data_IF_856213519171
#
_entry.id   IF_856213519171
#
_cell.length_a   1.000
_cell.length_b   1.000
_cell.length_c   1.000
_cell.angle_alpha   90.00
_cell.angle_beta   90.00
_cell.angle_gamma   90.00
#
_symmetry.space_group_name_H-M   'P 1'
#
loop_
_entity.id
_entity.type
_entity.pdbx_description
1 polymer ?
#
# COMPACT_ATOMS: atom_id res chain seq x y z
N UNK A 1 44.42 -19.38 38.88
CA UNK A 1 43.80 -18.76 37.50
C UNK A 1 42.95 -19.19 37.34
N UNK A 2 41.64 -18.86 37.40
CA UNK A 2 40.20 -19.37 37.42
C UNK A 2 39.75 -18.98 36.13
N UNK A 3 39.59 -19.97 34.45
CA UNK A 3 38.85 -19.61 33.71
C UNK A 3 37.26 -19.24 33.64
N UNK A 4 36.76 -18.42 33.87
CA UNK A 4 35.48 -17.91 33.73
C UNK A 4 34.57 -17.91 32.22
N UNK A 5 33.98 -19.07 32.36
CA UNK A 5 33.18 -19.63 30.95
C UNK A 5 32.64 -18.47 30.88
N UNK A 6 31.67 -18.16 29.46
CA UNK A 6 30.86 -17.24 29.31
C UNK A 6 29.54 -17.63 29.07
N UNK A 7 28.55 -17.15 28.89
CA UNK A 7 26.90 -18.53 29.10
C UNK A 7 26.67 -18.24 27.23
N UNK A 8 26.65 -19.27 26.61
CA UNK A 8 26.44 -19.15 24.91
C UNK A 8 24.95 -19.21 24.87
N UNK A 9 24.52 -18.23 24.91
CA UNK A 9 23.22 -17.69 25.07
C UNK A 9 22.54 -18.67 23.72
N UNK A 10 21.76 -19.43 23.44
CA UNK A 10 20.76 -20.08 22.59
C UNK A 10 19.52 -19.45 22.40
N UNK A 11 19.76 -18.74 21.63
CA UNK A 11 18.18 -18.08 20.59
C UNK A 11 17.22 -19.34 20.61
N UNK A 12 16.41 -19.62 20.98
CA UNK A 12 15.70 -20.73 20.45
C UNK A 12 14.11 -19.87 20.40
N UNK A 13 14.36 -19.94 18.95
CA UNK A 13 13.06 -19.38 17.92
C UNK A 13 12.39 -20.44 18.20
N UNK A 14 11.03 -19.90 19.31
CA UNK A 14 9.73 -20.90 19.54
C UNK A 14 8.65 -20.17 18.51
N UNK A 15 8.51 -20.77 17.73
CA UNK A 15 7.45 -20.83 16.41
C UNK A 15 6.55 -21.07 17.11
N UNK A 16 5.43 -20.28 17.96
CA UNK A 16 4.09 -20.49 18.76
C UNK A 16 3.04 -20.73 17.38
N UNK A 17 2.51 -21.85 17.71
CA UNK A 17 1.88 -22.07 16.47
C UNK A 17 0.72 -21.89 17.60
N UNK A 18 -0.03 -20.66 17.32
CA UNK A 18 -1.18 -20.70 17.99
C UNK A 18 -2.35 -21.05 16.62
N UNK A 19 -3.06 -22.44 17.57
CA UNK A 19 -4.16 -22.71 16.39
C UNK A 19 -5.20 -21.92 16.24
N UNK A 20 -6.20 -21.51 15.57
CA UNK A 20 -7.05 -20.76 15.51
C UNK A 20 -8.23 -21.31 16.41
N UNK A 21 -8.52 -21.21 17.42
CA UNK A 21 -10.17 -22.13 17.81
C UNK A 21 -11.17 -21.04 17.05
N UNK A 22 -11.73 -21.62 16.40
CA UNK A 22 -12.73 -21.32 15.44
C UNK A 22 -12.13 -20.78 14.09
N UNK A 23 -12.53 -21.51 12.81
CA UNK A 23 -12.81 -21.12 11.59
C UNK A 23 -12.75 -19.76 11.62
N UNK A 24 -12.22 -18.86 11.49
CA UNK A 24 -12.01 -17.41 11.49
C UNK A 24 -12.50 -17.40 9.78
N UNK A 25 -13.83 -16.62 10.06
CA UNK A 25 -14.06 -16.44 7.83
C UNK A 25 -13.20 -16.01 7.34
N UNK A 26 -12.79 -16.21 6.60
CA UNK A 26 -12.27 -15.77 5.68
C UNK A 26 -13.04 -14.17 4.77
N UNK A 27 -12.50 -12.80 5.35
CA UNK A 27 -13.46 -12.14 4.78
C UNK A 27 -12.79 -11.11 3.64
N UNK A 28 -11.48 -11.18 3.25
CA UNK A 28 -10.90 -10.34 2.09
C UNK A 28 -9.98 -11.61 1.60
N UNK A 29 -10.03 -12.12 0.16
CA UNK A 29 -8.57 -12.90 -0.34
C UNK A 29 -8.50 -12.08 -1.74
N UNK A 30 -7.72 -11.54 -1.89
CA UNK A 30 -6.93 -10.08 -2.99
C UNK A 30 -5.38 -10.99 -3.75
N UNK A 31 -6.07 -11.38 -5.14
CA UNK A 31 -4.83 -11.66 -5.97
C UNK A 31 -4.11 -10.36 -6.66
N UNK A 32 -2.85 -9.84 -6.76
CA UNK A 32 -2.76 -9.10 -8.03
C UNK A 32 -1.29 -10.60 -8.79
N UNK A 33 -1.66 -10.22 -10.12
CA UNK A 33 -0.71 -11.18 -10.60
C UNK A 33 0.66 -10.54 -10.41
N UNK A 34 0.68 -9.25 -10.07
CA UNK A 34 2.33 -9.03 -10.27
C UNK A 34 2.26 -7.38 -8.93
N UNK A 35 3.35 -7.90 -8.13
CA UNK A 35 3.37 -6.97 -6.61
C UNK A 35 3.91 -5.73 -6.89
N UNK A 36 4.21 -5.44 -8.03
CA UNK A 36 4.78 -4.31 -8.78
C UNK A 36 3.44 -3.39 -8.79
N UNK A 37 2.68 -3.85 -9.35
CA UNK A 37 1.54 -2.78 -9.37
C UNK A 37 1.48 -2.20 -7.57
N UNK A 38 1.07 -2.73 -6.73
CA UNK A 38 0.44 -2.07 -5.28
C UNK A 38 1.83 -1.81 -5.11
N UNK A 39 3.01 -1.51 -5.26
CA UNK A 39 4.43 -1.55 -4.88
C UNK A 39 4.49 0.37 -5.67
N UNK A 40 4.26 0.51 -6.61
CA UNK A 40 4.24 2.20 -7.48
C UNK A 40 3.11 2.56 -6.89
N UNK A 41 1.97 2.12 -6.29
CA UNK A 41 0.80 2.65 -5.87
C UNK A 41 1.20 3.54 -4.52
N UNK A 42 2.33 2.45 -3.77
CA UNK A 42 2.02 2.95 -2.28
C UNK A 42 3.53 3.94 -2.44
N UNK A 43 4.52 3.55 -3.29
CA UNK A 43 5.41 4.64 -3.29
C UNK A 43 4.90 5.53 -3.67
N UNK A 44 3.82 5.68 -4.59
CA UNK A 44 3.55 7.11 -4.69
C UNK A 44 2.39 7.98 -3.70
N UNK A 45 2.07 7.29 -2.24
CA UNK A 45 1.55 7.67 -1.66
C UNK A 45 2.28 8.10 -0.27
N UNK A 46 3.36 6.95 0.11
CA UNK A 46 4.40 7.20 1.42
C UNK A 46 4.25 8.85 1.70
N UNK A 47 5.00 9.47 0.73
CA UNK A 47 5.50 10.93 0.62
C UNK A 47 4.97 12.25 1.77
N UNK A 48 3.05 11.50 1.10
CA UNK A 48 2.16 12.16 1.30
C UNK A 48 1.27 11.93 2.56
N UNK A 49 0.57 11.01 2.86
CA UNK A 49 0.41 9.90 3.71
C UNK A 49 0.91 9.18 4.27
N UNK A 50 0.97 8.64 5.78
CA UNK A 50 1.78 8.22 6.37
C UNK A 50 0.93 6.88 7.25
N UNK A 51 -0.60 6.78 7.26
CA UNK A 51 -1.37 5.79 7.93
C UNK A 51 -2.79 5.76 7.10
N UNK A 52 -3.47 5.41 6.61
CA UNK A 52 -4.50 5.23 5.46
C UNK A 52 -4.97 4.20 5.40
N UNK A 53 -6.46 4.28 5.36
CA UNK A 53 -7.28 3.15 5.09
C UNK A 53 -7.39 2.77 4.01
N UNK A 54 -7.71 1.53 3.89
CA UNK A 54 -7.76 0.43 2.65
C UNK A 54 -8.95 0.20 2.54
N UNK A 55 -10.13 0.78 1.86
CA UNK A 55 -11.30 0.51 1.62
C UNK A 55 -11.47 -0.67 0.72
N UNK A 56 -12.05 -1.56 1.30
CA UNK A 56 -12.54 -2.96 0.61
C UNK A 56 -13.58 -3.53 0.29
N UNK A 57 -13.67 -3.77 -1.15
CA UNK A 57 -15.54 -4.62 -1.53
C UNK A 57 -14.99 -5.41 -2.63
N UNK A 58 -16.49 -5.54 -3.35
CA UNK A 58 -16.18 -6.36 -4.82
C UNK A 58 -15.61 -5.17 -5.75
N UNK A 59 -15.89 -4.06 -5.63
CA UNK A 59 -15.75 -3.01 -6.70
C UNK A 59 -14.07 -2.88 -6.95
N UNK A 60 -13.51 -3.56 -5.95
CA UNK A 60 -11.91 -3.29 -5.61
C UNK A 60 -11.35 -3.04 -3.97
N UNK A 61 -10.29 -2.15 -4.32
CA UNK A 61 -10.03 -1.61 -2.87
C UNK A 61 -10.07 0.11 -3.41
N UNK A 62 -10.12 0.86 -2.38
CA UNK A 62 -10.20 1.98 -2.54
C UNK A 62 -9.40 2.61 -1.26
N UNK A 63 -8.66 3.70 -1.44
CA UNK A 63 -7.71 4.95 -0.70
C UNK A 63 -8.55 5.56 -1.17
N UNK A 64 -8.21 6.85 0.28
CA UNK A 64 -8.97 8.07 0.19
C UNK A 64 -8.24 8.64 1.53
N UNK A 65 -7.23 9.38 1.20
CA UNK A 65 -6.63 10.23 2.61
C UNK A 65 -5.95 11.57 2.12
N UNK A 66 -5.68 12.42 2.85
CA UNK A 66 -5.41 14.31 3.26
C UNK A 66 -3.91 13.41 3.14
N UNK A 67 -3.01 14.82 2.77
CA UNK A 67 -1.67 14.82 3.30
C UNK A 67 -1.77 14.63 4.57
N UNK A 68 -0.25 15.28 5.90
CA UNK A 68 -0.46 15.74 7.02
C UNK A 68 -0.42 17.33 7.08
N UNK A 69 -0.35 17.72 5.74
CA UNK A 69 -1.47 19.47 6.24
C UNK A 69 -2.53 20.31 5.65
N UNK A 70 -3.11 18.74 4.93
CA UNK A 70 -4.59 18.59 4.50
C UNK A 70 -5.05 19.71 3.55
N UNK A 71 -4.11 19.65 2.76
CA UNK A 71 -3.71 20.84 1.71
C UNK A 71 -3.99 19.83 0.39
N UNK A 72 -3.53 18.76 0.71
CA UNK A 72 -3.53 17.38 -0.89
C UNK A 72 -4.39 16.47 -0.32
N UNK A 73 -5.37 16.08 -1.30
CA UNK A 73 -6.25 14.89 -1.18
C UNK A 73 -5.49 13.75 -2.55
N UNK A 74 -5.50 12.51 -1.54
CA UNK A 74 -5.22 11.26 -2.47
C UNK A 74 -5.95 10.33 -2.33
N UNK A 75 -6.53 10.12 -4.05
CA UNK A 75 -7.83 9.28 -3.96
C UNK A 75 -7.64 8.31 -5.45
N UNK A 76 -7.39 7.15 -4.42
CA UNK A 76 -7.31 6.00 -5.40
C UNK A 76 -8.46 4.59 -5.79
N UNK A 77 -8.27 4.25 -6.94
CA UNK A 77 -9.53 3.09 -6.84
C UNK A 77 -8.31 1.87 -7.72
N UNK A 78 -7.94 0.55 -6.61
CA UNK A 78 -7.74 -0.52 -7.65
C UNK A 78 -9.20 -1.13 -8.01
N UNK A 79 -9.68 -0.89 -9.23
CA UNK A 79 -10.48 -1.88 -9.48
C UNK A 79 -10.70 -3.38 -9.55
N UNK A 80 -11.22 -4.25 -9.65
CA UNK A 80 -11.60 -5.54 -9.37
C UNK A 80 -10.86 -6.27 -10.01
N UNK A 81 -10.97 -5.27 -11.72
CA UNK A 81 -10.22 -5.37 -12.83
C UNK A 81 -8.77 -5.97 -12.91
N UNK A 82 -7.65 -5.04 -11.76
CA UNK A 82 -6.52 -4.82 -11.94
C UNK A 82 -6.44 -5.97 -11.03
N UNK A 83 -7.06 -6.98 -10.54
CA UNK A 83 -6.91 -8.15 -9.53
C UNK A 83 -6.95 -9.75 -10.47
N UNK A 84 -6.32 -10.46 -10.17
CA UNK A 84 -6.25 -11.71 -11.21
C UNK A 84 -7.69 -12.37 -10.22
N UNK A 85 -8.18 -12.64 -8.69
CA UNK A 85 -8.92 -12.51 -8.35
C UNK A 85 -8.92 -11.89 -6.90
N UNK A 86 -10.27 -11.15 -6.94
CA UNK A 86 -10.76 -10.69 -5.89
C UNK A 86 -12.24 -11.24 -4.68
N UNK A 87 -11.95 -11.68 -3.70
CA UNK A 87 -13.14 -12.23 -3.12
C UNK A 87 -13.23 -11.08 -1.77
N UNK A 88 -14.28 -10.44 -1.68
CA UNK A 88 -14.84 -9.77 -0.39
C UNK A 88 -16.02 -9.71 0.09
N UNK A 89 -16.53 -10.38 1.37
CA UNK A 89 -17.70 -10.94 1.20
C UNK A 89 -18.38 -9.94 1.95
N UNK A 90 -17.62 -8.83 2.87
CA UNK A 90 -18.28 -7.64 3.24
C UNK A 90 -17.33 -6.86 3.11
N UNK A 91 -17.92 -5.39 2.77
CA UNK A 91 -17.25 -4.31 2.46
C UNK A 91 -16.54 -4.00 4.36
N UNK A 92 -14.96 -3.59 3.85
CA UNK A 92 -14.31 -3.38 5.07
C UNK A 92 -12.81 -2.64 5.01
N UNK A 93 -12.67 -1.79 5.87
CA UNK A 93 -11.74 -0.80 6.13
C UNK A 93 -10.77 -1.80 7.23
N UNK A 94 -9.34 -1.55 6.45
CA UNK A 94 -8.31 -2.01 6.96
C UNK A 94 -7.18 -0.87 7.17
N UNK A 95 -6.56 -0.41 8.11
CA UNK A 95 -6.34 0.65 8.23
C UNK A 95 -4.70 -0.15 8.61
N UNK A 96 -3.61 0.96 7.84
CA UNK A 96 -2.71 0.51 7.49
C UNK A 96 -1.24 1.70 7.22
N UNK A 97 -0.41 1.23 8.14
CA UNK A 97 0.84 2.17 8.06
C UNK A 97 1.45 2.18 6.67
N UNK A 98 1.23 3.13 5.87
CA UNK A 98 1.28 3.22 4.66
C UNK A 98 3.67 2.74 4.30
N UNK A 99 4.37 3.03 5.32
CA UNK A 99 5.63 2.64 5.24
C UNK A 99 5.61 0.99 5.75
N UNK A 100 5.17 1.22 6.77
CA UNK A 100 5.41 -0.67 7.20
C UNK A 100 4.93 -1.65 5.61
N UNK A 101 3.98 -1.34 4.99
CA UNK A 101 3.50 -1.67 3.63
C UNK A 101 4.25 -1.72 2.65
N UNK A 102 5.19 -0.55 2.01
CA UNK A 102 6.00 -0.04 1.42
C UNK A 102 7.76 -1.13 2.16
N UNK A 103 7.85 -1.47 3.34
CA UNK A 103 8.68 -2.07 3.11
C UNK A 103 8.08 -4.09 3.07
N UNK A 104 7.30 -4.32 3.16
CA UNK A 104 6.82 -5.52 3.06
C UNK A 104 6.84 -5.78 1.89
N UNK A 105 6.56 -4.30 0.14
CA UNK A 105 6.61 -4.47 -1.10
C UNK A 105 7.84 -4.97 -1.27
N UNK A 106 8.76 -4.11 -0.64
CA UNK A 106 10.10 -4.18 -1.43
C UNK A 106 10.69 -5.63 -1.12
N UNK A 107 10.38 -6.23 -0.23
CA UNK A 107 10.72 -7.88 -0.32
C UNK A 107 10.38 -8.52 -1.39
N UNK A 108 9.23 -8.31 -2.29
CA UNK A 108 8.23 -8.65 -3.11
C UNK A 108 9.24 -8.25 -4.23
N UNK A 109 9.37 -9.45 -6.07
CA UNK A 109 10.35 -9.51 -6.64
C UNK A 109 9.35 -8.38 -7.39
N UNK A 110 9.60 -7.94 -8.72
CA UNK A 110 8.96 -7.24 -9.56
C UNK A 110 8.00 -8.00 -10.32
N UNK A 111 8.28 -9.52 -10.58
CA UNK A 111 6.99 -10.67 -11.35
C UNK A 111 6.36 -10.90 -10.63
N UNK A 112 7.01 -10.96 -9.03
CA UNK A 112 6.23 -11.74 -7.97
C UNK A 112 4.49 -11.57 -7.81
N UNK A 113 4.15 -12.28 -7.92
CA UNK A 113 2.48 -12.45 -7.70
C UNK A 113 2.30 -12.08 -6.13
N UNK A 114 1.33 -11.17 -5.51
CA UNK A 114 0.70 -10.89 -4.45
C UNK A 114 -0.65 -11.03 -3.74
N UNK A 115 -0.67 -11.79 -2.95
CA UNK A 115 -1.94 -12.44 -2.31
C UNK A 115 -1.81 -11.66 -0.97
N UNK A 116 -3.30 -11.04 -0.72
CA UNK A 116 -3.69 -10.63 0.28
C UNK A 116 -4.64 -11.26 1.21
N UNK A 117 -4.67 -11.50 2.58
CA UNK A 117 -6.03 -12.22 3.36
C UNK A 117 -5.95 -11.50 4.43
N UNK A 118 -7.25 -11.46 4.40
CA UNK A 118 -7.91 -11.07 6.03
C UNK A 118 -8.95 -11.53 6.40
N UNK A 119 -8.65 -12.08 7.94
CA UNK A 119 -9.79 -12.64 8.66
C UNK A 119 -10.89 -11.94 8.99
N UNK A 120 -11.97 -11.95 9.18
CA UNK A 120 -12.49 -10.92 9.85
C UNK A 120 -12.08 -11.23 11.31
N UNK A 121 -12.61 -9.86 12.08
CA UNK A 121 -11.90 -9.01 13.34
C UNK A 121 -10.82 -10.00 13.74
N UNK A 122 -10.06 -10.15 12.50
CA UNK A 122 -8.50 -10.37 12.92
C UNK A 122 -7.69 -8.66 13.05
N UNK A 123 -6.44 -8.44 13.83
CA UNK A 123 -6.01 -7.62 13.91
C UNK A 123 -4.52 -7.50 13.13
N UNK A 124 -4.69 -8.44 12.26
CA UNK A 124 -3.93 -8.56 10.89
C UNK A 124 -3.85 -9.02 9.45
N UNK A 125 -3.45 -7.98 8.70
CA UNK A 125 -3.72 -8.60 7.48
C UNK A 125 -2.30 -9.54 6.70
N UNK A 126 -2.47 -10.72 5.89
CA UNK A 126 -1.76 -11.19 5.81
C UNK A 126 -1.28 -11.11 4.27
N UNK A 127 0.14 -10.80 3.93
CA UNK A 127 0.69 -10.37 2.25
C UNK A 127 1.63 -11.62 2.28
N UNK A 128 1.14 -12.18 1.06
CA UNK A 128 2.20 -13.54 0.77
C UNK A 128 2.71 -13.21 -0.92
N UNK A 129 4.06 -13.30 -1.20
CA UNK A 129 4.54 -13.09 -2.12
C UNK A 129 4.82 -14.64 -2.42
N UNK A 130 4.76 -14.48 -4.11
CA UNK A 130 4.94 -15.89 -4.76
C UNK A 130 5.63 -15.61 -6.16
N UNK A 131 7.38 -15.96 -5.85
CA UNK A 131 8.18 -16.06 -6.95
C UNK A 131 7.48 -17.14 -8.14
N UNK A 132 7.84 -16.20 -9.65
CA UNK A 132 7.51 -17.04 -10.51
C UNK A 132 8.24 -18.85 -11.09
N UNK A 133 9.55 -18.38 -10.49
CA UNK A 133 10.79 -19.32 -11.39
C UNK A 133 11.10 -20.26 -9.96
N UNK A 134 11.32 -20.07 -8.66
CA UNK A 134 12.14 -20.67 -7.86
C UNK A 134 10.85 -21.09 -6.55
N UNK A 135 9.74 -21.72 -6.77
CA UNK A 135 8.75 -21.92 -5.81
C UNK A 135 9.12 -20.91 -4.03
N UNK A 136 9.48 -19.65 -4.21
CA UNK A 136 9.87 -18.81 -3.17
C UNK A 136 8.46 -18.54 -2.93
N UNK A 137 7.84 -19.01 -1.41
CA UNK A 137 6.71 -18.23 -0.70
C UNK A 137 7.54 -17.36 0.15
N UNK A 138 7.03 -15.94 0.40
CA UNK A 138 7.51 -15.24 1.66
C UNK A 138 6.28 -14.76 1.88
N UNK A 139 5.34 -14.76 3.46
CA UNK A 139 4.66 -14.01 4.01
C UNK A 139 5.22 -13.59 4.73
N UNK A 140 4.03 -12.37 4.90
CA UNK A 140 4.29 -11.24 5.96
C UNK A 140 2.62 -10.89 6.69
N UNK A 141 3.09 -10.62 7.68
CA UNK A 141 1.79 -10.54 8.67
C UNK A 141 1.92 -8.65 9.53
N UNK A 142 0.66 -8.08 8.59
CA UNK A 142 1.24 -6.57 8.99
C UNK A 142 -0.51 -5.71 9.90
N UNK A 143 0.39 -5.41 10.88
CA UNK A 143 -0.72 -5.05 11.82
C UNK A 143 -1.65 -3.86 11.75
N UNK A 144 -2.93 -4.08 11.68
CA UNK A 144 -4.25 -3.86 11.11
C UNK A 144 -3.83 -2.01 12.71
N UNK A 145 -4.33 -0.92 12.12
CA UNK A 145 -4.93 0.13 13.56
C UNK A 145 -6.40 0.96 12.64
N UNK A 146 -6.76 1.08 13.91
CA UNK A 146 -8.22 1.91 13.60
C UNK A 146 -7.84 3.18 13.39
N UNK A 147 -8.25 3.58 12.28
CA UNK A 147 -7.98 5.10 11.62
C UNK A 147 -8.95 5.72 10.99
N UNK A 148 -9.35 6.48 12.23
CA UNK A 148 -10.36 7.59 11.50
C UNK A 148 -10.55 8.60 10.64
N UNK A 149 -11.13 8.09 9.35
CA UNK A 149 -11.35 8.71 8.10
C UNK A 149 -12.56 9.40 7.76
N UNK A 150 -13.02 10.55 7.22
CA UNK A 150 -14.21 11.37 6.38
C UNK A 150 -13.66 11.09 5.19
N UNK A 151 -15.17 10.44 4.43
CA UNK A 151 -14.94 10.33 2.92
C UNK A 151 -14.90 11.05 2.64
N UNK A 152 -14.51 12.18 1.95
CA UNK A 152 -14.68 13.27 1.36
C UNK A 152 -15.63 12.95 -0.46
N UNK A 153 -16.63 13.89 -0.44
CA UNK A 153 -17.09 13.90 -1.54
C UNK A 153 -16.13 14.97 -2.60
N UNK A 154 -15.57 14.62 -3.46
CA UNK A 154 -15.13 15.20 -4.51
C UNK A 154 -15.97 16.00 -5.82
N UNK A 155 -16.28 17.21 -5.19
CA UNK A 155 -17.09 17.59 -6.43
C UNK A 155 -16.86 17.69 -7.98
N UNK A 156 -17.40 17.69 -8.78
CA UNK A 156 -17.54 17.64 -9.94
C UNK A 156 -16.63 19.35 -10.21
N UNK A 157 -16.10 19.24 -10.86
CA UNK A 157 -15.47 20.69 -11.30
C UNK A 157 -14.66 20.74 -12.89
N UNK A 158 -15.96 21.81 -13.07
CA UNK A 158 -14.99 22.12 -14.49
C UNK A 158 -13.75 22.57 -14.69
N UNK A 159 -12.95 21.95 -15.72
CA UNK A 159 -11.38 22.70 -15.21
C UNK A 159 -11.57 23.68 -16.94
N UNK A 160 -10.84 24.98 -16.49
CA UNK A 160 -10.71 25.93 -17.92
C UNK A 160 -9.53 25.29 -19.06
N UNK A 161 -8.90 24.37 -17.94
CA UNK A 161 -7.64 23.64 -19.31
C UNK A 161 -7.06 22.72 -18.43
N UNK A 162 -7.48 21.62 -19.41
CA UNK A 162 -6.31 19.91 -19.34
C UNK A 162 -5.37 19.65 -20.03
N UNK A 163 -4.13 19.62 -18.96
CA UNK A 163 -3.13 19.25 -19.99
C UNK A 163 -3.28 17.71 -19.54
N UNK A 164 -2.12 17.58 -20.86
CA UNK A 164 -1.79 16.03 -20.43
C UNK A 164 -0.52 15.70 -21.58
N UNK A 165 0.55 15.23 -20.05
CA UNK A 165 2.22 14.92 -21.01
C UNK A 165 2.63 13.80 -20.31
N UNK A 166 3.32 13.11 -20.71
CA UNK A 166 4.05 12.15 -20.36
C UNK A 166 4.96 11.85 -18.64
N UNK A 167 4.71 11.14 -18.05
CA UNK A 167 4.61 11.34 -16.41
C UNK A 167 5.98 11.51 -16.28
N UNK A 168 7.41 10.59 -17.14
CA UNK A 168 8.59 11.30 -16.91
C UNK A 168 9.08 12.72 -17.40
N UNK A 169 8.36 13.08 -18.48
CA UNK A 169 8.49 14.73 -18.48
C UNK A 169 8.51 15.49 -17.55
N UNK A 170 7.38 15.27 -17.22
CA UNK A 170 6.61 15.77 -15.55
C UNK A 170 7.60 16.07 -14.46
N UNK A 171 8.02 14.39 -13.90
CA UNK A 171 8.43 14.21 -13.76
C UNK A 171 10.26 14.75 -13.23
N UNK A 172 10.71 14.93 -14.78
CA UNK A 172 11.89 15.63 -14.94
C UNK A 172 12.09 17.47 -14.75
N UNK A 173 10.63 17.75 -14.74
CA UNK A 173 10.30 19.11 -15.07
C UNK A 173 10.22 19.56 -13.36
N UNK A 174 9.65 18.81 -12.64
CA UNK A 174 9.41 18.46 -10.99
C UNK A 174 10.78 18.80 -10.51
N UNK A 175 11.97 17.93 -10.91
CA UNK A 175 13.05 17.48 -10.61
C UNK A 175 13.98 18.73 -10.63
N UNK A 176 14.21 19.00 -11.79
CA UNK A 176 14.88 19.99 -12.17
C UNK A 176 14.66 21.25 -11.51
N UNK A 177 13.44 21.89 -11.40
CA UNK A 177 12.62 23.01 -11.17
C UNK A 177 13.09 23.15 -8.93
N UNK A 178 12.79 22.08 -9.01
CA UNK A 178 13.49 22.05 -7.32
C UNK A 178 14.80 22.25 -7.15
N UNK A 179 15.76 22.28 -7.95
CA UNK A 179 16.84 23.23 -7.40
C UNK A 179 16.75 24.42 -6.94
N UNK A 180 16.04 25.13 -8.28
CA UNK A 180 15.75 26.37 -8.10
C UNK A 180 15.09 27.24 -6.81
N UNK A 181 14.07 26.18 -5.90
CA UNK A 181 12.93 27.00 -5.47
C UNK A 181 12.44 25.81 -4.87
N UNK A 182 11.29 26.34 -3.23
CA UNK A 182 10.49 25.23 -3.39
C UNK A 182 8.83 25.46 -3.92
N UNK A 183 8.97 26.64 -4.82
CA UNK A 183 7.73 26.71 -5.03
C UNK A 183 7.91 26.63 -6.70
N UNK A 184 6.98 25.98 -7.27
CA UNK A 184 6.71 25.94 -8.96
C UNK A 184 5.61 26.66 -8.89
N UNK A 185 5.36 27.65 -10.02
CA UNK A 185 4.29 28.25 -10.73
C UNK A 185 3.86 27.67 -12.05
N UNK A 186 2.42 27.19 -12.01
CA UNK A 186 2.19 26.78 -13.52
C UNK A 186 0.98 27.82 -14.36
N UNK A 187 1.32 28.04 -15.43
CA UNK A 187 0.37 29.25 -16.22
C UNK A 187 0.24 28.43 -17.50
N UNK A 188 -0.82 28.15 -17.40
CA UNK A 188 -1.74 27.82 -18.83
C UNK A 188 -2.13 29.16 -19.66
N UNK A 189 -1.63 28.94 -20.95
CA UNK A 189 -2.45 29.89 -21.96
C UNK A 189 -3.32 29.27 -23.15
N UNK A 190 -3.41 30.19 -24.35
CA UNK A 190 -3.61 29.89 -25.57
C UNK A 190 -2.26 29.57 -26.58
N UNK A 191 -1.32 29.66 -25.73
CA UNK A 191 -0.20 29.53 -26.50
C UNK A 191 0.60 28.23 -25.95
N UNK A 192 0.16 27.72 -24.85
CA UNK A 192 1.27 26.66 -24.06
C UNK A 192 1.16 26.67 -22.69
N UNK A 193 1.58 25.83 -21.87
CA UNK A 193 2.35 25.70 -20.72
C UNK A 193 3.30 26.19 -19.91
#
# INVERSE_FOLDING_TARGET
>A
PSMAQAPHAVASAEVARHAPSHAAEMALEARLQQAVLLKKVVDAMKDLCKDVNFDCSEKGIQVQSMDSSHVALVSLLLRESAFADLKCDRPSSLGMNVDSLAKILKMCGPSDALKLRWQAEADTVSFQCEGGDDDRIAEFDLKLMQIESEHMEIPEQHYKVTARLPSSEFQKICRDLKEFGETMQVKASKEGI
#
